data_IF_059294744546
#
_entry.id   IF_059294744546
#
_cell.length_a   1.000
_cell.length_b   1.000
_cell.length_c   1.000
_cell.angle_alpha   90.00
_cell.angle_beta   90.00
_cell.angle_gamma   90.00
#
_symmetry.space_group_name_H-M   'P 1'
#
loop_
_entity.id
_entity.type
_entity.pdbx_description
1 polymer ?
#
# COMPACT_ATOMS: atom_id res chain seq x y z
N UNK A 1 37.16 -19.78 8.04
CA UNK A 1 37.00 -20.16 9.00
C UNK A 1 36.18 -19.47 10.22
N UNK A 2 35.50 -18.13 9.91
CA UNK A 2 35.03 -17.57 10.51
C UNK A 2 33.51 -17.90 10.96
N UNK A 3 32.89 -17.41 11.98
CA UNK A 3 31.41 -18.39 12.05
C UNK A 3 30.69 -16.57 12.18
N UNK A 4 31.04 -16.06 12.32
CA UNK A 4 29.82 -14.34 11.94
C UNK A 4 31.42 -13.36 11.84
N UNK A 5 30.70 -12.19 11.15
CA UNK A 5 31.40 -11.34 10.59
C UNK A 5 30.41 -9.70 10.80
N UNK A 6 31.48 -8.74 10.93
CA UNK A 6 30.52 -7.37 11.05
C UNK A 6 31.66 -6.42 10.42
N UNK A 7 31.53 -5.47 9.42
CA UNK A 7 31.99 -4.27 9.23
C UNK A 7 31.14 -3.30 9.65
N UNK A 8 32.06 -1.65 9.79
CA UNK A 8 31.32 -0.77 9.07
C UNK A 8 32.17 -0.08 8.43
N UNK A 9 31.79 -0.03 6.80
CA UNK A 9 32.68 0.13 5.38
C UNK A 9 32.29 1.97 4.65
N UNK A 10 33.38 1.87 4.53
CA UNK A 10 33.24 3.61 4.18
C UNK A 10 32.62 3.12 2.57
N UNK A 11 31.82 3.91 1.95
CA UNK A 11 31.26 3.09 0.69
C UNK A 11 31.16 3.83 -0.34
N UNK A 12 31.10 3.93 -1.74
CA UNK A 12 31.34 5.16 -2.69
C UNK A 12 30.72 4.56 -4.15
N UNK A 13 29.54 4.78 -4.55
CA UNK A 13 28.79 5.09 -5.54
C UNK A 13 28.57 5.89 -6.47
N UNK A 14 28.57 5.18 -7.95
CA UNK A 14 28.53 6.15 -8.81
C UNK A 14 27.15 5.87 -9.61
N UNK A 15 26.72 6.66 -8.82
CA UNK A 15 24.71 6.59 -8.79
C UNK A 15 24.23 7.93 -8.84
N UNK A 16 23.17 8.28 -9.55
CA UNK A 16 22.23 9.45 -8.97
C UNK A 16 22.22 9.82 -7.78
N UNK A 17 22.64 10.82 -7.43
CA UNK A 17 22.74 11.33 -5.90
C UNK A 17 20.95 11.43 -5.71
N UNK A 18 20.49 10.98 -4.45
CA UNK A 18 19.51 11.72 -4.18
C UNK A 18 19.49 11.83 -2.65
N UNK A 19 19.30 13.60 -2.56
CA UNK A 19 20.12 13.96 -1.24
C UNK A 19 19.00 13.90 -0.07
N UNK A 20 18.46 13.18 -0.14
CA UNK A 20 16.60 12.37 0.96
C UNK A 20 17.56 10.76 1.32
N UNK A 21 18.20 10.19 0.70
CA UNK A 21 18.11 8.77 0.82
C UNK A 21 19.15 7.80 -0.09
N UNK A 22 20.37 8.41 -0.79
CA UNK A 22 20.64 7.85 -1.77
C UNK A 22 22.86 8.47 -2.16
N UNK A 23 23.37 8.91 -0.85
CA UNK A 23 24.20 9.82 -1.02
C UNK A 23 25.23 8.77 -1.67
N UNK A 24 26.10 9.39 -2.54
CA UNK A 24 27.76 9.26 -3.26
C UNK A 24 28.25 8.04 -2.19
N UNK A 25 28.50 8.59 -1.17
CA UNK A 25 28.98 8.19 -0.11
C UNK A 25 28.68 7.98 1.27
N UNK A 26 28.60 6.90 1.76
CA UNK A 26 27.84 6.14 2.78
C UNK A 26 28.70 5.24 3.41
N UNK A 27 28.05 5.04 4.87
CA UNK A 27 29.00 3.87 5.63
C UNK A 27 27.68 3.24 5.28
N UNK A 28 28.45 1.28 5.48
CA UNK A 28 27.65 0.51 5.11
C UNK A 28 28.07 -0.34 6.60
N UNK A 29 26.79 -0.52 7.03
CA UNK A 29 26.94 -1.79 8.40
C UNK A 29 26.80 -3.17 7.40
N UNK A 30 27.65 -3.90 7.33
CA UNK A 30 28.07 -5.15 7.00
C UNK A 30 28.11 -6.08 7.81
N UNK A 31 27.23 -7.36 7.54
CA UNK A 31 27.19 -8.63 8.82
C UNK A 31 26.84 -9.94 7.84
N UNK A 32 27.62 -11.05 8.27
CA UNK A 32 27.27 -12.07 7.80
C UNK A 32 27.67 -13.17 8.34
N UNK A 33 26.79 -14.03 8.66
CA UNK A 33 26.90 -15.46 9.79
C UNK A 33 26.87 -16.67 8.71
N UNK A 34 27.66 -17.46 9.53
CA UNK A 34 27.44 -18.73 8.65
C UNK A 34 26.26 -19.89 9.65
N UNK A 35 26.09 -20.92 8.69
CA UNK A 35 24.89 -21.92 9.73
C UNK A 35 23.66 -21.24 9.78
N UNK A 36 23.37 -19.82 9.18
CA UNK A 36 22.58 -18.66 9.54
C UNK A 36 21.28 -19.39 8.54
N UNK A 37 20.11 -19.57 8.94
CA UNK A 37 18.86 -19.48 8.45
C UNK A 37 17.90 -17.98 7.82
N UNK A 38 17.41 -17.71 7.36
CA UNK A 38 17.01 -16.52 7.17
C UNK A 38 15.64 -15.78 8.41
N UNK A 39 15.66 -16.37 9.15
CA UNK A 39 14.92 -16.20 10.38
C UNK A 39 16.03 -15.64 11.19
N UNK A 40 17.29 -16.07 11.60
CA UNK A 40 17.99 -15.77 12.55
C UNK A 40 18.92 -14.65 11.89
N UNK A 41 18.89 -14.12 10.29
CA UNK A 41 19.24 -12.94 9.87
C UNK A 41 18.54 -12.19 10.88
N UNK A 42 17.23 -11.89 10.29
CA UNK A 42 16.02 -11.30 10.52
C UNK A 42 16.18 -11.06 11.97
N UNK A 43 16.20 -11.67 13.18
CA UNK A 43 16.66 -11.87 14.64
C UNK A 43 17.93 -10.83 15.01
N UNK A 44 18.91 -11.10 14.32
CA UNK A 44 19.81 -9.57 14.21
C UNK A 44 19.53 -8.60 13.83
N UNK A 45 19.41 -8.27 12.69
CA UNK A 45 18.68 -6.80 11.89
C UNK A 45 17.48 -6.70 12.80
N UNK A 46 16.87 -7.28 13.56
CA UNK A 46 15.80 -6.74 13.69
C UNK A 46 16.02 -5.94 15.54
N UNK A 47 17.00 -6.73 16.01
CA UNK A 47 17.76 -6.29 17.30
C UNK A 47 18.75 -5.27 17.13
N UNK A 48 19.58 -4.73 15.70
CA UNK A 48 20.65 -3.98 15.96
C UNK A 48 19.60 -2.43 15.57
N UNK A 49 18.54 -2.90 14.87
CA UNK A 49 17.27 -1.80 14.20
C UNK A 49 16.40 -1.22 15.57
N UNK A 50 15.83 -2.31 16.02
CA UNK A 50 14.84 -1.53 17.27
C UNK A 50 16.45 -1.23 18.22
N UNK A 51 17.14 -1.64 18.56
CA UNK A 51 18.16 -0.80 19.24
C UNK A 51 18.64 0.57 19.05
N UNK A 52 18.51 0.67 17.97
CA UNK A 52 19.07 1.79 17.07
C UNK A 52 18.29 3.12 16.74
N UNK A 53 17.33 2.56 16.64
CA UNK A 53 16.00 3.70 16.39
C UNK A 53 15.38 4.00 17.86
N UNK A 54 15.83 3.11 19.02
CA UNK A 54 14.87 3.68 19.94
C UNK A 54 16.03 4.55 20.59
N UNK A 55 17.51 4.48 20.12
CA UNK A 55 18.39 5.61 21.14
C UNK A 55 18.38 6.55 20.15
N UNK A 56 18.08 6.73 18.89
CA UNK A 56 18.47 7.87 17.98
C UNK A 56 17.22 8.68 17.79
N UNK A 57 15.96 8.13 17.79
CA UNK A 57 14.83 8.46 18.04
C UNK A 57 14.86 10.13 18.02
N UNK A 58 14.10 10.87 18.02
CA UNK A 58 13.37 12.61 17.81
C UNK A 58 12.44 11.92 19.38
N UNK A 59 12.74 12.80 19.97
CA UNK A 59 11.37 13.11 21.54
C UNK A 59 10.33 13.11 20.40
N UNK A 60 9.22 12.09 21.02
CA UNK A 60 7.50 12.57 20.50
C UNK A 60 7.73 11.14 19.49
N UNK A 61 8.37 10.26 19.14
CA UNK A 61 8.08 9.47 18.06
C UNK A 61 8.72 7.75 18.83
N UNK A 62 7.24 7.34 18.22
CA UNK A 62 7.46 5.53 18.39
C UNK A 62 8.43 4.78 17.61
N UNK A 63 9.13 3.93 18.24
CA UNK A 63 10.18 3.03 17.29
C UNK A 63 9.30 1.82 17.26
N UNK A 64 8.99 1.10 15.98
CA UNK A 64 8.45 -0.24 16.20
C UNK A 64 9.50 -1.44 16.74
N UNK A 65 9.28 -2.13 17.77
CA UNK A 65 9.52 -2.87 18.54
C UNK A 65 9.59 -4.01 18.00
N UNK A 66 10.60 -5.30 17.48
CA UNK A 66 11.06 -6.59 17.60
C UNK A 66 9.61 -7.32 18.19
N UNK A 67 9.11 -8.47 17.15
CA UNK A 67 9.19 -8.98 16.27
C UNK A 67 8.64 -7.97 15.29
N UNK A 68 9.47 -7.71 14.23
CA UNK A 68 8.74 -6.72 13.01
C UNK A 68 7.75 -7.42 11.81
N UNK A 69 6.47 -7.15 11.70
CA UNK A 69 6.02 -7.01 10.92
C UNK A 69 6.34 -7.28 9.17
N UNK A 70 6.14 -8.91 8.95
CA UNK A 70 6.35 -9.58 8.08
C UNK A 70 5.73 -9.30 6.41
N UNK A 71 5.81 -8.81 5.76
CA UNK A 71 4.90 -8.37 4.37
C UNK A 71 5.14 -9.14 3.35
N UNK A 72 4.80 -10.12 2.60
CA UNK A 72 5.38 -10.65 1.42
C UNK A 72 5.46 -9.53 0.35
N UNK A 73 6.30 -9.65 -0.59
CA UNK A 73 6.37 -8.70 -1.86
C UNK A 73 5.13 -8.85 -2.94
N UNK A 74 4.34 -10.34 -3.04
CA UNK A 74 3.15 -9.81 -3.51
C UNK A 74 2.00 -8.97 -2.66
N UNK A 75 1.72 -9.44 -1.11
CA UNK A 75 0.96 -8.18 -0.88
C UNK A 75 1.22 -7.25 -0.25
N UNK A 76 2.53 -6.64 -0.47
CA UNK A 76 3.30 -5.04 -0.70
C UNK A 76 2.67 -4.49 -1.88
N UNK A 77 2.86 -5.46 -2.87
CA UNK A 77 2.57 -4.98 -4.34
C UNK A 77 1.20 -4.65 -4.11
N UNK A 78 0.08 -5.91 -4.10
CA UNK A 78 -1.39 -5.68 -3.74
C UNK A 78 -1.92 -4.37 -2.96
N UNK A 79 -1.42 -4.71 -2.01
CA UNK A 79 -2.09 -3.81 -0.83
C UNK A 79 -1.56 -1.99 -1.02
N UNK A 80 -0.49 -1.73 -1.47
CA UNK A 80 0.30 -0.34 -1.28
C UNK A 80 0.89 -0.32 -2.62
N UNK A 81 0.78 -0.94 -3.60
CA UNK A 81 1.36 -0.52 -4.98
C UNK A 81 2.80 -0.07 -5.16
N UNK A 82 3.83 -0.77 -4.31
CA UNK A 82 5.20 -0.77 -3.92
C UNK A 82 5.67 -2.28 -3.37
N UNK A 83 7.47 -2.33 -3.43
CA UNK A 83 7.42 -3.06 -2.59
C UNK A 83 8.39 -2.83 -1.34
N UNK A 84 8.31 -0.99 -1.21
CA UNK A 84 8.51 -0.26 0.13
C UNK A 84 7.50 0.44 0.60
N UNK A 85 6.16 -0.35 1.10
CA UNK A 85 5.27 0.09 1.73
C UNK A 85 5.67 1.09 2.97
N UNK A 86 5.04 2.27 3.10
CA UNK A 86 5.37 3.03 4.17
C UNK A 86 3.76 2.71 4.77
N UNK A 87 4.10 2.29 6.11
CA UNK A 87 2.98 1.87 7.25
C UNK A 87 2.43 2.45 7.32
N UNK A 88 2.58 4.35 7.56
CA UNK A 88 2.05 5.69 8.17
C UNK A 88 1.45 6.05 7.31
N UNK A 89 0.82 5.29 5.79
CA UNK A 89 0.05 5.78 5.15
C UNK A 89 -1.05 4.82 5.53
N UNK A 90 -2.42 5.39 5.67
CA UNK A 90 -3.53 4.76 6.16
C UNK A 90 -4.58 3.46 4.84
N UNK A 91 -3.83 4.05 3.67
CA UNK A 91 -4.66 3.90 2.50
C UNK A 91 -4.63 2.30 2.04
N UNK A 92 -5.47 1.53 2.07
CA UNK A 92 -5.15 0.33 1.17
C UNK A 92 -5.89 -0.34 -0.15
N UNK A 93 -4.52 -0.50 -0.87
CA UNK A 93 -5.28 -1.01 -1.97
C UNK A 93 -5.98 -2.24 -2.21
N UNK A 94 -7.54 -2.33 -2.38
CA UNK A 94 -8.29 -3.25 -2.12
C UNK A 94 -8.68 -4.23 -3.34
N UNK A 95 -8.70 -5.29 -3.34
CA UNK A 95 -8.88 -6.08 -4.92
C UNK A 95 -10.51 -6.65 -4.58
N UNK A 96 -11.19 -6.10 -6.04
CA UNK A 96 -12.53 -6.17 -6.33
C UNK A 96 -12.68 -7.02 -7.57
N UNK A 97 -11.73 -7.68 -8.06
CA UNK A 97 -12.00 -8.09 -9.26
C UNK A 97 -13.36 -9.19 -9.68
N UNK A 98 -13.16 -10.17 -8.64
CA UNK A 98 -13.98 -11.49 -8.54
C UNK A 98 -15.39 -10.68 -8.63
N UNK A 99 -15.18 -9.67 -7.32
CA UNK A 99 -16.87 -8.98 -7.43
C UNK A 99 -17.04 -8.34 -8.79
N UNK A 100 -16.37 -7.65 -9.48
CA UNK A 100 -17.00 -7.01 -10.49
C UNK A 100 -17.14 -7.93 -11.78
N UNK A 101 -16.42 -9.31 -11.85
CA UNK A 101 -16.84 -10.16 -13.09
C UNK A 101 -18.23 -10.58 -12.88
N UNK A 102 -19.09 -10.74 -11.47
CA UNK A 102 -20.35 -11.07 -11.09
C UNK A 102 -21.17 -9.90 -11.07
N UNK A 103 -20.92 -8.60 -11.26
CA UNK A 103 -21.55 -7.27 -11.45
C UNK A 103 -22.11 -7.36 -12.79
N UNK A 104 -22.96 -6.37 -13.30
CA UNK A 104 -23.73 -6.41 -14.65
C UNK A 104 -22.88 -4.80 -15.16
N UNK A 105 -22.05 -4.22 -14.43
CA UNK A 105 -20.71 -3.29 -14.74
C UNK A 105 -20.25 -4.05 -16.21
N UNK A 106 -20.49 -3.73 -17.61
CA UNK A 106 -19.49 -4.82 -18.62
C UNK A 106 -18.12 -3.98 -18.61
N UNK A 107 -17.95 -2.46 -18.22
CA UNK A 107 -16.55 -2.25 -18.62
C UNK A 107 -15.34 -2.93 -18.10
N UNK A 108 -15.67 -3.60 -17.01
CA UNK A 108 -14.94 -4.43 -15.55
C UNK A 108 -14.34 -5.31 -15.88
N UNK A 109 -15.56 -5.91 -16.79
CA UNK A 109 -15.71 -7.58 -17.12
C UNK A 109 -14.17 -8.05 -18.09
N UNK A 110 -13.39 -8.96 -17.35
CA UNK A 110 -11.91 -9.18 -18.34
C UNK A 110 -10.90 -8.58 -17.13
N UNK A 111 -11.30 -7.79 -16.64
CA UNK A 111 -10.24 -7.07 -15.85
C UNK A 111 -9.35 -7.06 -14.76
N UNK A 112 -8.47 -6.49 -13.93
CA UNK A 112 -8.35 -6.62 -12.64
C UNK A 112 -9.09 -5.34 -12.09
N UNK A 113 -9.80 -5.36 -11.23
CA UNK A 113 -10.62 -3.89 -10.70
C UNK A 113 -9.35 -3.68 -9.20
N UNK A 114 -8.86 -2.57 -9.15
CA UNK A 114 -8.48 -2.42 -7.68
C UNK A 114 -9.32 -1.10 -7.04
N UNK A 115 -9.00 -1.08 -6.21
CA UNK A 115 -10.06 0.20 -5.36
C UNK A 115 -9.15 0.46 -3.96
N UNK A 116 -9.70 2.02 -4.05
CA UNK A 116 -8.95 2.73 -2.42
C UNK A 116 -10.34 3.30 -2.27
N UNK A 117 -10.19 2.89 -0.49
CA UNK A 117 -11.70 3.76 0.14
C UNK A 117 -10.57 5.31 0.64
N UNK A 118 -11.94 5.96 1.03
CA UNK A 118 -11.18 6.93 2.09
C UNK A 118 -12.52 7.48 2.99
N UNK A 119 -12.26 7.92 4.14
CA UNK A 119 -13.79 8.43 4.66
C UNK A 119 -13.14 10.10 4.69
N UNK A 120 -14.11 10.61 3.82
CA UNK A 120 -13.89 11.86 3.35
C UNK A 120 -15.21 12.69 2.62
N UNK A 121 -15.67 13.66 3.25
CA UNK A 121 -17.20 14.37 2.09
C UNK A 121 -16.62 14.84 1.06
N UNK A 122 -16.64 14.44 0.01
CA UNK A 122 -16.19 14.73 -1.43
C UNK A 122 -17.02 15.91 -2.13
N UNK A 123 -16.68 17.23 -2.50
CA UNK A 123 -17.08 17.89 -3.76
C UNK A 123 -17.38 16.87 -5.33
N UNK A 124 -18.83 17.16 -5.82
CA UNK A 124 -18.33 16.83 -7.42
C UNK A 124 -17.35 17.23 -8.03
N UNK A 125 -16.61 18.67 -7.93
CA UNK A 125 -15.77 18.98 -8.92
C UNK A 125 -14.29 18.35 -7.99
N UNK A 126 -14.21 18.14 -6.97
CA UNK A 126 -13.10 16.84 -6.68
C UNK A 126 -12.96 15.60 -7.15
N UNK A 127 -14.24 15.03 -6.86
CA UNK A 127 -14.21 14.22 -8.17
C UNK A 127 -13.78 14.37 -9.63
N UNK A 128 -14.60 14.95 -9.77
CA UNK A 128 -14.23 15.82 -11.43
C UNK A 128 -12.65 15.69 -11.74
N UNK A 129 -11.85 16.45 -10.81
CA UNK A 129 -10.08 16.56 -10.69
C UNK A 129 -9.58 15.40 -10.72
N UNK A 130 -10.23 14.19 -9.68
CA UNK A 130 -9.46 13.24 -9.80
C UNK A 130 -9.77 12.11 -11.15
N UNK A 131 -10.71 12.06 -11.70
CA UNK A 131 -11.27 11.51 -12.69
C UNK A 131 -10.04 11.88 -14.05
N UNK A 132 -10.09 13.38 -14.05
CA UNK A 132 -9.12 13.95 -14.46
C UNK A 132 -7.33 13.55 -14.53
N UNK A 133 -7.05 13.72 -13.32
CA UNK A 133 -5.34 12.55 -12.75
C UNK A 133 -5.62 11.15 -13.24
N UNK A 134 -6.45 10.36 -13.00
CA UNK A 134 -6.66 9.22 -13.44
C UNK A 134 -5.93 9.09 -14.94
N UNK A 135 -7.48 10.00 -15.56
CA UNK A 135 -7.19 9.87 -17.41
C UNK A 135 -5.33 10.62 -17.54
N UNK A 136 -4.92 11.63 -16.49
CA UNK A 136 -3.54 11.98 -17.42
C UNK A 136 -2.21 10.95 -17.02
N UNK A 137 -2.44 10.06 -15.77
CA UNK A 137 -1.27 8.87 -15.72
C UNK A 137 -2.22 7.95 -16.24
N UNK A 138 -3.05 7.72 -17.43
CA UNK A 138 -3.37 6.64 -18.81
C UNK A 138 -4.28 5.63 -18.41
N UNK A 139 -5.25 6.03 -17.34
CA UNK A 139 -6.05 5.21 -17.15
C UNK A 139 -7.27 5.38 -17.65
N UNK A 140 -8.12 4.33 -18.29
CA UNK A 140 -9.42 4.84 -19.04
C UNK A 140 -10.73 5.33 -18.34
N UNK A 141 -10.40 5.50 -16.75
CA UNK A 141 -11.30 6.30 -15.98
C UNK A 141 -11.38 5.54 -14.80
N UNK A 142 -12.34 6.68 -13.77
CA UNK A 142 -12.13 6.52 -12.52
C UNK A 142 -13.69 6.18 -11.89
N UNK A 143 -14.26 5.09 -11.81
CA UNK A 143 -15.22 5.14 -11.17
C UNK A 143 -15.32 5.45 -9.26
N UNK A 144 -16.41 5.66 -8.79
CA UNK A 144 -16.84 5.72 -7.61
C UNK A 144 -17.78 5.21 -7.05
N UNK A 145 -18.08 5.00 -5.52
CA UNK A 145 -19.44 5.06 -4.65
C UNK A 145 -18.79 6.10 -3.35
N UNK A 146 -20.29 6.73 -2.74
CA UNK A 146 -19.95 7.39 -2.30
C UNK A 146 -21.22 6.25 -1.05
N UNK A 147 -20.88 6.32 0.17
CA UNK A 147 -21.93 5.64 1.24
C UNK A 147 -22.25 6.20 2.03
N UNK A 148 -23.92 6.51 1.59
CA UNK A 148 -24.90 7.24 2.60
C UNK A 148 -25.17 7.04 4.04
N UNK A 149 -25.68 8.01 4.45
CA UNK A 149 -26.72 7.54 5.73
C UNK A 149 -27.16 6.45 5.72
N UNK A 150 -28.11 6.58 4.82
CA UNK A 150 -28.83 5.43 5.07
C UNK A 150 -28.61 3.68 4.55
N UNK A 151 -26.90 3.91 4.83
CA UNK A 151 -26.26 2.71 4.05
C UNK A 151 -26.77 2.52 2.65
N UNK A 152 -27.27 3.42 1.30
CA UNK A 152 -27.42 3.24 0.22
C UNK A 152 -26.07 3.59 -0.67
N UNK A 153 -25.86 3.60 -1.69
CA UNK A 153 -24.78 4.31 -2.51
C UNK A 153 -25.40 5.22 -3.40
N UNK A 154 -24.15 6.38 -3.54
CA UNK A 154 -24.46 7.28 -4.57
C UNK A 154 -23.36 7.19 -5.04
N UNK A 155 -23.32 7.14 -6.57
CA UNK A 155 -22.18 7.22 -7.89
C UNK A 155 -22.45 6.50 -9.26
N UNK A 156 -21.61 6.98 -9.71
CA UNK A 156 -21.59 6.45 -11.95
C UNK A 156 -21.98 4.92 -11.51
N UNK A 157 -21.75 4.20 -10.84
CA UNK A 157 -21.36 2.75 -10.51
C UNK A 157 -22.52 2.04 -9.93
N UNK A 158 -23.19 2.73 -9.18
CA UNK A 158 -24.41 2.09 -8.31
C UNK A 158 -25.08 1.13 -8.58
N UNK A 159 -25.91 2.02 -10.28
CA UNK A 159 -27.24 1.36 -10.61
C UNK A 159 -26.72 -0.23 -11.67
N UNK A 160 -25.50 -1.01 -11.46
CA UNK A 160 -24.55 -1.54 -11.75
C UNK A 160 -24.61 -2.61 -11.14
N UNK A 161 -24.55 -2.03 -9.83
CA UNK A 161 -24.38 -3.56 -8.51
C UNK A 161 -25.61 -4.01 -7.77
N UNK A 162 -26.13 -5.17 -8.43
CA UNK A 162 -27.46 -5.72 -7.88
C UNK A 162 -27.44 -5.60 -6.35
N UNK A 163 -28.92 -5.46 -6.05
CA UNK A 163 -29.34 -5.08 -4.66
C UNK A 163 -28.67 -6.06 -3.44
N UNK A 164 -28.90 -7.67 -3.85
CA UNK A 164 -28.23 -8.60 -3.37
C UNK A 164 -26.62 -8.60 -3.13
N UNK A 165 -25.55 -8.14 -4.22
CA UNK A 165 -24.20 -7.57 -4.17
C UNK A 165 -23.83 -6.35 -3.02
N UNK A 166 -25.14 -5.63 -2.90
CA UNK A 166 -24.46 -4.14 -2.10
C UNK A 166 -23.93 -4.32 -0.61
N UNK A 167 -24.27 -6.05 0.22
CA UNK A 167 -23.83 -5.75 1.52
C UNK A 167 -22.53 -6.62 0.98
N UNK A 168 -22.17 -7.44 -0.03
CA UNK A 168 -21.19 -8.02 -0.02
C UNK A 168 -19.84 -7.54 -0.76
N UNK A 169 -20.15 -5.88 -1.26
CA UNK A 169 -19.01 -4.72 -1.77
C UNK A 169 -18.79 -4.05 0.27
N UNK A 170 -19.83 -3.69 0.39
CA UNK A 170 -19.16 -2.93 1.66
C UNK A 170 -18.71 -3.90 2.92
N UNK A 171 -18.88 -5.63 3.08
CA UNK A 171 -17.87 -6.72 3.82
C UNK A 171 -16.52 -6.50 2.81
N UNK A 172 -16.78 -6.82 1.70
CA UNK A 172 -15.33 -6.68 1.01
C UNK A 172 -14.33 -5.77 1.70
N UNK A 173 -14.71 -4.45 1.01
CA UNK A 173 -14.00 -3.22 1.03
C UNK A 173 -14.05 -2.53 2.47
N UNK A 174 -14.76 -3.15 3.31
CA UNK A 174 -14.75 -2.64 5.00
C UNK A 174 -15.36 -1.18 4.52
N UNK A 175 -16.73 -0.94 3.88
CA UNK A 175 -17.09 0.57 3.82
C UNK A 175 -17.88 0.92 5.07
N UNK A 176 -17.57 1.81 5.83
CA UNK A 176 -19.01 2.94 6.70
C UNK A 176 -19.47 3.81 6.00
N UNK A 177 -20.42 4.38 6.82
CA UNK A 177 -20.96 5.66 6.16
C UNK A 177 -20.44 6.68 6.49
N UNK A 178 -20.40 7.35 5.42
CA UNK A 178 -19.12 8.45 4.69
C UNK A 178 -17.89 7.91 4.11
N UNK A 179 -17.80 7.22 3.90
CA UNK A 179 -16.95 6.40 2.89
C UNK A 179 -17.20 6.55 1.59
N UNK A 180 -16.03 6.95 0.66
CA UNK A 180 -16.56 7.12 -0.72
C UNK A 180 -14.98 5.85 -1.09
N UNK A 181 -15.47 5.28 -1.57
CA UNK A 181 -14.41 3.78 -2.88
C UNK A 181 -13.95 4.61 -4.25
N UNK A 182 -13.43 4.24 -4.47
CA UNK A 182 -12.96 5.00 -5.93
C UNK A 182 -12.00 3.28 -6.57
N UNK A 183 -12.49 3.24 -8.00
CA UNK A 183 -12.34 2.14 -8.41
C UNK A 183 -11.40 2.52 -9.82
N UNK A 184 -10.81 1.77 -10.15
CA UNK A 184 -9.62 1.54 -11.59
C UNK A 184 -9.73 0.33 -11.79
N UNK A 185 -10.41 -0.29 -12.97
CA UNK A 185 -9.81 -1.23 -13.63
C UNK A 185 -9.05 -1.23 -15.13
N UNK A 186 -8.24 -1.99 -15.21
CA UNK A 186 -7.08 -2.31 -16.53
C UNK A 186 -6.85 -3.70 -16.43
N UNK A 187 -5.98 -4.10 -17.66
CA UNK A 187 -5.38 -5.37 -17.68
C UNK A 187 -3.86 -5.40 -16.66
N UNK A 188 -3.55 -6.82 -16.46
CA UNK A 188 -2.78 -6.99 -15.62
C UNK A 188 -1.09 -6.44 -16.24
#
# INVERSE_FOLDING_TARGET
GFDKYFQIAPCFRDEDARADRSPGEFYQLDFEMSFATQEDVFRVGEKVLADTFNKFAPEGYEVTQAPFPIISYKQAMLEFGSDKPDLRNPLRIIDLTDFFQRCTFKPFHGKTVRAIKVHADMSKGFHEKLLKFAQSIGMGGLGYLEVMEDKSYKGPIDKFIPDDMKEEIRETAGLEVGDTIFFIADNE
#
